data_IF_081295363361
#
_entry.id   IF_081295363361
#
_cell.length_a   1.000
_cell.length_b   1.000
_cell.length_c   1.000
_cell.angle_alpha   90.00
_cell.angle_beta   90.00
_cell.angle_gamma   90.00
#
_symmetry.space_group_name_H-M   'P 1'
#
loop_
_entity.id
_entity.type
_entity.pdbx_description
1 polymer ?
#
# COMPACT_ATOMS: atom_id res chain seq x y z
N UNK A 1 2.92 -20.18 18.65
CA UNK A 1 4.46 -19.84 17.62
C UNK A 1 4.22 -18.13 17.93
N UNK A 2 5.03 -17.77 17.78
CA UNK A 2 4.70 -16.52 18.25
C UNK A 2 4.99 -15.56 16.86
N UNK A 3 3.99 -14.75 16.21
CA UNK A 3 4.04 -13.71 14.75
C UNK A 3 4.46 -12.64 15.33
N UNK A 4 5.71 -12.16 14.32
CA UNK A 4 6.47 -11.34 14.47
C UNK A 4 6.82 -10.74 13.25
N UNK A 5 6.02 -9.26 12.80
CA UNK A 5 5.90 -8.59 11.95
C UNK A 5 7.17 -7.73 12.05
N UNK A 6 7.73 -7.80 10.87
CA UNK A 6 9.10 -7.02 10.65
C UNK A 6 8.57 -6.12 9.66
N UNK A 7 8.25 -6.49 8.45
CA UNK A 7 7.95 -5.93 7.39
C UNK A 7 6.08 -5.67 6.94
N UNK A 8 5.79 -4.39 6.64
CA UNK A 8 4.38 -4.47 6.00
C UNK A 8 4.51 -3.45 5.28
N UNK A 9 3.46 -3.86 4.23
CA UNK A 9 2.65 -3.14 3.17
C UNK A 9 1.31 -2.46 2.81
N UNK A 10 1.30 -1.06 3.23
CA UNK A 10 0.30 -0.29 2.90
C UNK A 10 -0.01 -0.20 1.37
N UNK A 11 -1.46 -0.87 0.78
CA UNK A 11 -1.72 -0.13 -0.65
C UNK A 11 -3.05 0.50 -1.23
N UNK A 12 -2.06 1.94 -1.37
CA UNK A 12 -3.16 2.95 -1.32
C UNK A 12 -2.47 4.04 -0.38
N UNK A 13 -1.77 5.40 -1.12
CA UNK A 13 -1.01 6.00 -0.60
C UNK A 13 -2.25 7.22 -0.32
N UNK A 14 -3.37 7.05 -0.35
CA UNK A 14 -4.15 7.99 0.17
C UNK A 14 -4.19 8.49 2.09
N UNK A 15 -5.12 9.46 2.33
CA UNK A 15 -4.97 9.85 3.37
C UNK A 15 -4.65 8.81 4.39
N UNK A 16 -5.21 7.80 4.57
CA UNK A 16 -5.40 7.32 5.42
C UNK A 16 -4.40 5.93 5.39
N UNK A 17 -3.95 5.51 3.76
CA UNK A 17 -3.11 4.30 3.81
C UNK A 17 -1.45 5.35 4.11
N UNK A 18 -1.41 6.35 3.89
CA UNK A 18 -0.07 7.14 4.71
C UNK A 18 0.10 7.36 5.92
N UNK A 19 -0.96 7.46 7.21
CA UNK A 19 -1.04 7.94 8.00
C UNK A 19 -0.53 6.14 8.71
N UNK A 20 -1.31 5.21 7.95
CA UNK A 20 -1.06 3.90 8.26
C UNK A 20 0.33 3.74 8.59
N UNK A 21 1.17 3.92 7.16
CA UNK A 21 1.88 3.13 6.96
C UNK A 21 3.15 4.25 7.93
N UNK A 22 2.92 5.17 8.15
CA UNK A 22 3.35 6.34 9.10
C UNK A 22 3.30 5.24 10.92
N UNK A 23 2.04 5.05 11.20
CA UNK A 23 1.97 4.44 12.42
C UNK A 23 2.69 3.04 12.43
N UNK A 24 2.95 2.32 11.28
CA UNK A 24 3.63 1.50 11.59
C UNK A 24 5.23 1.44 11.58
N UNK A 25 5.52 2.46 10.57
CA UNK A 25 7.10 3.15 11.47
C UNK A 25 7.49 3.58 12.44
N UNK A 26 6.62 4.32 13.54
CA UNK A 26 6.58 4.55 14.58
C UNK A 26 6.65 3.04 15.51
N UNK A 27 5.79 2.03 14.83
CA UNK A 27 5.91 0.68 16.00
C UNK A 27 7.72 0.14 15.34
N UNK A 28 7.76 0.51 14.78
CA UNK A 28 9.74 0.69 14.66
C UNK A 28 9.72 -0.96 13.14
N UNK A 29 8.06 -0.90 12.73
CA UNK A 29 8.13 -1.66 11.51
C UNK A 29 8.50 -0.68 10.09
N UNK A 30 9.19 -1.71 8.90
CA UNK A 30 9.32 -1.24 8.05
C UNK A 30 8.54 -1.65 6.80
N UNK A 31 8.01 -0.58 6.20
CA UNK A 31 6.81 -0.09 5.68
C UNK A 31 7.04 -0.01 3.46
N UNK A 32 6.48 -0.86 3.01
CA UNK A 32 6.47 -0.57 1.60
C UNK A 32 5.02 0.21 1.65
N UNK A 33 4.81 1.61 0.98
CA UNK A 33 3.50 2.50 0.67
C UNK A 33 3.90 2.30 -0.96
N UNK A 34 2.84 1.41 -1.28
CA UNK A 34 2.29 1.14 -2.93
C UNK A 34 0.85 1.51 -3.52
N UNK A 35 0.57 2.73 -4.59
CA UNK A 35 -0.69 3.45 -5.41
C UNK A 35 -0.05 2.95 -6.45
N UNK A 36 -1.29 3.18 -7.33
CA UNK A 36 -1.08 3.28 -8.78
C UNK A 36 -0.27 4.52 -8.81
N UNK A 37 0.31 3.77 -10.75
CA UNK A 37 0.86 5.27 -11.28
C UNK A 37 -0.04 6.44 -12.04
N UNK A 38 -0.13 7.35 -12.43
CA UNK A 38 -0.71 8.61 -12.42
C UNK A 38 -1.18 8.02 -14.26
N UNK A 39 -2.32 8.67 -14.41
CA UNK A 39 -3.39 8.26 -15.76
C UNK A 39 -2.57 8.68 -17.13
N UNK A 40 -1.82 10.05 -16.63
CA UNK A 40 -1.53 11.37 -17.76
C UNK A 40 -0.38 11.71 -17.32
N UNK A 41 0.39 12.06 -18.32
CA UNK A 41 1.63 13.20 -18.46
C UNK A 41 1.10 14.50 -18.66
N UNK A 42 1.38 15.29 -17.49
CA UNK A 42 1.10 16.68 -17.76
C UNK A 42 1.99 17.61 -18.62
N UNK A 43 1.40 18.34 -19.26
CA UNK A 43 2.34 19.19 -19.76
C UNK A 43 3.41 19.87 -18.81
N UNK A 44 3.36 20.04 -17.88
CA UNK A 44 3.85 20.32 -16.41
C UNK A 44 5.20 19.63 -16.33
N UNK A 45 4.66 18.25 -16.65
CA UNK A 45 5.67 17.13 -16.37
C UNK A 45 6.73 17.19 -17.65
N UNK A 46 6.23 17.19 -18.65
CA UNK A 46 7.04 17.34 -19.48
C UNK A 46 8.11 18.86 -19.50
N UNK A 47 7.34 19.62 -19.50
CA UNK A 47 8.09 20.97 -18.99
C UNK A 47 9.53 20.60 -18.08
N UNK A 48 8.99 19.65 -17.00
CA UNK A 48 10.16 18.98 -16.15
C UNK A 48 11.24 18.25 -17.23
N UNK A 49 10.91 17.45 -17.78
CA UNK A 49 11.69 16.62 -18.88
C UNK A 49 11.26 14.72 -18.35
N UNK A 50 10.12 14.78 -17.66
CA UNK A 50 9.82 13.69 -16.94
C UNK A 50 8.70 13.22 -18.07
N UNK A 51 9.25 11.73 -18.42
CA UNK A 51 8.56 10.61 -19.32
C UNK A 51 7.63 9.73 -18.49
N UNK A 52 6.76 8.66 -18.92
CA UNK A 52 6.04 7.75 -18.44
C UNK A 52 6.88 6.67 -18.03
N UNK A 53 8.09 6.56 -17.99
CA UNK A 53 9.38 5.62 -18.16
C UNK A 53 9.73 6.15 -16.33
N UNK A 54 9.59 7.88 -16.48
CA UNK A 54 10.19 8.14 -15.39
C UNK A 54 9.44 7.53 -13.47
N UNK A 55 10.75 7.11 -12.88
CA UNK A 55 10.09 6.84 -11.43
C UNK A 55 9.45 7.50 -10.83
N UNK A 56 10.09 8.87 -10.86
CA UNK A 56 9.45 9.64 -9.82
C UNK A 56 7.76 10.25 -10.36
N UNK A 57 7.60 10.32 -11.72
CA UNK A 57 6.32 10.47 -12.46
C UNK A 57 5.62 9.29 -11.98
N UNK A 58 5.76 8.06 -11.64
CA UNK A 58 5.63 6.90 -12.10
C UNK A 58 4.96 6.77 -10.27
N UNK A 59 5.84 7.06 -9.30
CA UNK A 59 5.42 6.96 -7.62
C UNK A 59 5.19 7.90 -7.05
N UNK A 60 4.11 9.01 -8.02
CA UNK A 60 3.98 10.06 -7.64
C UNK A 60 2.92 9.91 -6.65
N UNK A 61 1.82 8.88 -6.93
CA UNK A 61 0.91 9.05 -5.88
C UNK A 61 1.25 8.75 -3.94
N UNK A 62 1.97 7.26 -4.30
CA UNK A 62 2.81 7.34 -2.95
C UNK A 62 3.84 8.24 -2.31
N UNK A 63 4.39 8.90 -3.28
CA UNK A 63 5.16 10.28 -2.87
C UNK A 63 4.48 11.37 -2.57
N UNK A 64 3.50 12.12 -2.71
CA UNK A 64 2.67 12.40 -2.36
C UNK A 64 1.82 12.40 -1.09
N UNK A 65 1.48 11.06 -0.88
CA UNK A 65 0.99 10.46 0.44
C UNK A 65 1.75 10.63 1.24
N UNK A 66 3.19 9.91 1.21
CA UNK A 66 4.23 10.08 2.18
C UNK A 66 4.54 11.61 2.68
N UNK A 67 5.10 12.34 2.11
CA UNK A 67 5.24 13.92 1.99
C UNK A 67 4.19 14.51 2.73
N UNK A 68 2.82 14.25 2.13
CA UNK A 68 1.56 14.74 2.87
C UNK A 68 1.44 13.89 4.73
N UNK A 69 1.83 13.49 4.63
CA UNK A 69 1.82 12.57 6.10
C UNK A 69 3.12 12.95 6.82
N UNK A 70 3.98 13.27 6.39
CA UNK A 70 5.14 14.13 7.47
C UNK A 70 4.85 15.46 7.89
N UNK A 71 4.33 16.02 6.53
CA UNK A 71 3.75 17.59 6.49
C UNK A 71 2.35 17.61 7.72
N UNK A 72 1.48 16.36 8.26
CA UNK A 72 0.47 16.70 8.47
C UNK A 72 0.35 17.18 10.48
N UNK A 73 -0.51 17.71 10.17
CA UNK A 73 -1.04 18.55 12.16
C UNK A 73 -2.48 18.06 12.12
N UNK A 74 -2.67 16.99 13.24
CA UNK A 74 -1.74 15.99 14.22
C UNK A 74 -0.32 15.44 13.11
N UNK A 75 0.61 15.38 13.76
CA UNK A 75 1.90 14.64 13.28
C UNK A 75 1.80 13.47 13.24
N UNK A 76 1.32 12.65 11.96
CA UNK A 76 1.66 11.21 11.87
C UNK A 76 2.69 10.40 12.14
N UNK A 77 4.05 10.95 12.00
CA UNK A 77 5.18 10.54 12.65
C UNK A 77 5.53 10.71 13.94
N UNK A 78 6.22 10.28 14.96
CA UNK A 78 6.71 10.40 16.11
C UNK A 78 8.13 11.11 16.11
N UNK A 79 8.95 10.97 15.01
CA UNK A 79 9.95 11.46 14.39
C UNK A 79 9.94 11.43 12.98
N UNK A 80 10.23 12.42 12.51
CA UNK A 80 10.47 12.25 10.82
C UNK A 80 11.25 11.11 10.31
N UNK A 81 12.35 10.92 11.45
CA UNK A 81 13.56 10.04 10.86
C UNK A 81 12.74 8.62 10.52
N UNK A 82 11.51 8.45 11.07
CA UNK A 82 10.87 7.20 11.02
C UNK A 82 10.08 7.44 9.28
N UNK A 83 9.30 7.87 8.92
CA UNK A 83 9.51 8.35 7.12
C UNK A 83 10.58 7.96 6.68
N UNK A 84 11.96 7.73 6.72
CA UNK A 84 12.81 6.91 6.01
C UNK A 84 12.84 5.25 6.10
N UNK A 85 11.97 4.71 7.01
CA UNK A 85 11.73 3.70 7.10
C UNK A 85 10.45 3.06 6.11
N UNK A 86 10.00 3.91 5.25
CA UNK A 86 8.47 3.68 4.27
C UNK A 86 9.38 4.06 3.17
N UNK A 87 9.49 2.89 1.89
CA UNK A 87 9.43 2.48 0.58
C UNK A 87 8.57 2.84 -0.71
N UNK A 88 8.90 3.58 -1.32
CA UNK A 88 7.52 4.07 -1.76
C UNK A 88 7.60 3.35 -3.24
N UNK A 89 6.46 3.63 -4.16
CA UNK A 89 6.73 2.41 -5.17
C UNK A 89 4.95 2.28 -5.87
N UNK A 90 5.11 1.74 -6.83
CA UNK A 90 3.64 1.63 -7.66
C UNK A 90 2.96 -0.02 -7.52
N UNK A 91 1.69 0.08 -8.20
CA UNK A 91 1.12 -1.52 -8.54
C UNK A 91 1.94 -2.25 -9.18
N UNK A 92 2.26 -1.84 -10.37
CA UNK A 92 2.69 -2.16 -11.96
C UNK A 92 4.29 -2.59 -11.81
N UNK A 93 4.73 -1.69 -10.82
CA UNK A 93 6.70 -1.80 -11.08
C UNK A 93 7.15 -2.68 -9.89
N UNK A 94 6.27 -2.57 -7.99
CA UNK A 94 6.91 -3.09 -7.36
C UNK A 94 6.15 -4.16 -6.70
N UNK A 95 4.92 -4.87 -7.20
CA UNK A 95 4.31 -6.01 -6.45
C UNK A 95 5.10 -7.13 -6.00
N UNK A 96 6.40 -7.37 -7.23
CA UNK A 96 7.60 -8.39 -6.68
C UNK A 96 8.07 -8.08 -5.15
N UNK A 97 7.92 -6.96 -4.68
CA UNK A 97 8.40 -6.58 -3.25
C UNK A 97 7.71 -7.15 -1.83
N UNK A 98 6.18 -7.61 -2.62
CA UNK A 98 5.57 -8.20 -1.64
C UNK A 98 5.92 -9.51 -1.43
N UNK A 99 6.65 -10.34 -1.94
CA UNK A 99 7.07 -12.03 -1.34
C UNK A 99 7.38 -11.72 -0.12
N UNK A 100 8.38 -10.98 0.02
CA UNK A 100 9.02 -10.84 1.67
C UNK A 100 8.27 -10.63 2.53
N UNK A 101 6.95 -9.80 2.83
CA UNK A 101 6.12 -8.84 3.39
C UNK A 101 5.61 -9.47 4.57
N UNK A 102 5.42 -9.52 5.71
CA UNK A 102 4.82 -9.98 6.73
C UNK A 102 3.25 -9.62 6.76
N UNK A 103 2.68 -8.70 6.42
CA UNK A 103 1.60 -7.89 6.83
C UNK A 103 1.36 -6.95 5.74
N UNK A 104 0.18 -7.05 4.83
CA UNK A 104 -0.57 -6.34 3.67
C UNK A 104 -1.97 -5.61 4.16
N UNK A 105 -1.75 -4.52 3.92
CA UNK A 105 -3.29 -3.43 4.57
C UNK A 105 -3.61 -2.78 2.94
N UNK A 106 -4.58 -3.03 2.73
CA UNK A 106 -5.40 -2.95 1.37
C UNK A 106 -5.95 -1.43 2.17
N UNK A 107 -5.76 -0.39 1.26
CA UNK A 107 -6.27 1.24 1.32
C UNK A 107 -6.82 1.50 0.53
N UNK A 108 -7.37 0.97 -0.94
CA UNK A 108 -7.20 1.64 -2.16
C UNK A 108 -9.22 2.02 -1.88
N UNK A 109 -9.18 2.65 -2.91
CA UNK A 109 -10.07 3.26 -3.28
C UNK A 109 -11.88 2.17 -2.97
N UNK A 110 -12.80 2.34 -2.35
CA UNK A 110 -13.91 1.50 -1.91
C UNK A 110 -14.97 0.79 -3.40
N UNK A 111 -13.86 0.52 -4.49
CA UNK A 111 -14.99 -0.06 -5.72
C UNK A 111 -14.67 -1.47 -5.36
N UNK A 112 -15.37 -2.22 -5.41
CA UNK A 112 -15.48 -3.65 -5.06
C UNK A 112 -14.60 -4.59 -6.30
N UNK A 113 -14.67 -4.12 -7.73
CA UNK A 113 -14.30 -4.50 -8.42
C UNK A 113 -12.30 -4.59 -8.54
N UNK A 114 -12.21 -2.57 -8.38
CA UNK A 114 -10.86 -2.77 -8.19
C UNK A 114 -10.12 -3.57 -6.88
N UNK A 115 -10.60 -3.90 -6.16
CA UNK A 115 -9.98 -4.44 -4.80
C UNK A 115 -10.07 -6.04 -5.47
N UNK A 116 -10.64 -6.38 -6.01
CA UNK A 116 -10.94 -7.95 -6.17
C UNK A 116 -9.93 -8.21 -7.46
N UNK A 117 -9.29 -7.19 -8.12
CA UNK A 117 -8.44 -7.13 -9.80
C UNK A 117 -7.47 -7.00 -8.58
N UNK A 118 -6.90 -5.71 -7.81
CA UNK A 118 -5.68 -6.01 -6.71
C UNK A 118 -5.53 -7.52 -6.01
N UNK A 119 -6.46 -8.07 -5.77
CA UNK A 119 -5.90 -9.13 -4.51
C UNK A 119 -5.70 -10.02 -5.54
N UNK A 120 -6.44 -10.37 -6.94
CA UNK A 120 -5.98 -11.22 -7.65
C UNK A 120 -5.01 -11.06 -8.01
N UNK A 121 -3.55 -9.78 -8.57
CA UNK A 121 -2.64 -9.62 -8.50
C UNK A 121 -1.91 -10.42 -7.52
N UNK A 122 -2.33 -9.78 -6.22
CA UNK A 122 -1.49 -10.25 -4.73
C UNK A 122 -1.07 -11.71 -4.62
N UNK A 123 -2.06 -12.50 -4.99
CA UNK A 123 -2.18 -13.74 -4.54
C UNK A 123 -1.36 -14.67 -5.32
N UNK A 124 -0.79 -14.10 -6.39
CA UNK A 124 0.30 -14.75 -7.34
C UNK A 124 1.87 -14.45 -6.94
N UNK A 125 1.88 -13.49 -5.73
CA UNK A 125 3.09 -12.94 -5.86
C UNK A 125 3.59 -12.58 -3.77
N UNK A 126 2.67 -12.91 -3.16
CA UNK A 126 2.96 -12.88 -1.79
C UNK A 126 2.80 -14.58 -1.16
N UNK A 127 4.34 -14.33 0.08
CA UNK A 127 4.30 -15.47 1.08
C UNK A 127 3.04 -16.00 1.49
N UNK A 128 3.32 -17.28 1.54
CA UNK A 128 2.32 -18.48 2.19
C UNK A 128 2.00 -18.03 3.63
N UNK A 129 2.46 -16.86 3.96
CA UNK A 129 2.57 -16.84 5.72
C UNK A 129 1.92 -15.40 5.68
N UNK A 130 1.98 -14.21 4.43
CA UNK A 130 1.53 -13.34 4.82
C UNK A 130 0.47 -12.88 5.08
N UNK A 131 -0.11 -12.11 6.37
CA UNK A 131 -0.98 -11.73 6.80
C UNK A 131 -1.68 -11.23 5.50
N UNK A 132 -3.30 -11.10 5.33
CA UNK A 132 -3.75 -9.78 4.11
C UNK A 132 -5.27 -8.95 4.60
N UNK A 133 -5.25 -7.91 5.05
CA UNK A 133 -6.43 -7.00 5.63
C UNK A 133 -6.67 -6.01 4.44
N UNK A 134 -7.89 -5.99 4.71
CA UNK A 134 -8.63 -4.49 3.85
C UNK A 134 -9.11 -3.18 5.05
N UNK A 135 -9.19 -2.26 4.78
CA UNK A 135 -9.34 -1.18 5.67
C UNK A 135 -10.82 -0.88 5.37
N UNK A 136 -11.56 -1.45 4.81
CA UNK A 136 -12.83 -1.35 4.13
C UNK A 136 -13.93 -1.08 4.87
N UNK A 137 -15.13 -0.50 5.11
CA UNK A 137 -16.13 -0.02 5.85
C UNK A 137 -17.23 -0.33 5.49
N UNK A 138 -17.12 -0.13 4.02
CA UNK A 138 -18.29 -0.45 3.31
C UNK A 138 -18.41 -0.95 2.46
N UNK A 139 -17.76 -1.88 2.28
CA UNK A 139 -17.91 -3.37 1.44
C UNK A 139 -18.08 -4.58 2.01
N UNK A 140 -18.38 -5.64 1.73
CA UNK A 140 -18.95 -7.27 2.73
C UNK A 140 -17.75 -7.90 2.36
N UNK A 141 -16.60 -8.36 3.44
CA UNK A 141 -15.39 -8.95 3.06
C UNK A 141 -15.97 -10.10 2.53
N UNK A 142 -16.45 -10.62 2.20
CA UNK A 142 -17.27 -11.90 2.03
C UNK A 142 -17.03 -12.01 0.52
N UNK A 143 -17.69 -10.52 -0.28
CA UNK A 143 -17.49 -10.30 -1.60
C UNK A 143 -16.23 -9.72 -1.84
N UNK A 144 -15.36 -9.69 -1.31
CA UNK A 144 -13.99 -8.95 -1.51
C UNK A 144 -13.20 -10.09 -2.15
N UNK A 145 -12.96 -11.13 -1.11
CA UNK A 145 -12.58 -13.00 -1.02
C UNK A 145 -13.37 -13.48 -1.45
N UNK A 146 -14.36 -13.01 -2.62
CA UNK A 146 -15.34 -14.34 -3.66
C UNK A 146 -14.04 -15.30 -4.33
N UNK A 147 -13.39 -14.48 -5.07
CA UNK A 147 -12.82 -15.40 -5.86
C UNK A 147 -11.44 -15.73 -5.33
N UNK A 148 -10.97 -15.76 -3.68
CA UNK A 148 -9.50 -16.23 -3.37
C UNK A 148 -9.49 -17.65 -2.95
N UNK A 149 -8.46 -18.25 -3.69
CA UNK A 149 -7.67 -18.97 -3.26
C UNK A 149 -7.75 -19.12 -1.31
N UNK A 150 -7.81 -21.07 -1.10
CA UNK A 150 -8.45 -20.94 0.28
C UNK A 150 -7.09 -20.57 1.13
N UNK A 151 -5.91 -20.71 0.74
CA UNK A 151 -4.60 -20.05 1.40
C UNK A 151 -4.94 -18.88 2.11
N UNK A 152 -5.54 -17.84 0.82
CA UNK A 152 -5.49 -15.82 1.36
C UNK A 152 -7.28 -16.09 1.93
N UNK A 153 -7.92 -16.49 1.65
CA UNK A 153 -8.87 -16.64 2.61
C UNK A 153 -8.82 -16.92 3.67
N UNK A 154 -8.01 -18.32 4.51
CA UNK A 154 -7.97 -18.35 5.88
C UNK A 154 -6.86 -17.19 6.86
N UNK A 155 -6.35 -16.50 5.94
CA UNK A 155 -5.65 -15.06 6.32
C UNK A 155 -5.59 -13.95 6.15
N UNK A 156 -7.19 -13.37 5.21
CA UNK A 156 -7.80 -12.37 4.84
C UNK A 156 -9.20 -11.82 6.04
N UNK A 157 -8.80 -11.03 6.10
CA UNK A 157 -9.33 -10.02 7.51
C UNK A 157 -9.83 -8.57 7.51
N UNK A 158 -11.13 -8.15 7.85
CA UNK A 158 -11.37 -6.32 7.84
C UNK A 158 -10.20 -5.97 9.08
N UNK A 159 -9.72 -4.88 9.06
CA UNK A 159 -8.83 -3.90 10.03
C UNK A 159 -9.34 -2.38 9.74
N UNK A 160 -10.05 -1.93 11.12
CA UNK A 160 -10.32 -0.28 10.88
C UNK A 160 -10.02 -0.08 11.87
#
# INVERSE_FOLDING_TARGET
MSYKIKKAAVLGAGVMGATIAAHLTNAGIECLLLDIIPFELTDEDKKKGLTEESPEWRNRFAANGLNAAVKSKPASFYSKKNASMITIGNFDDNLDMLTDVDWIIEVVIENLKIKQDLFAKLEKVIGPNCIVTTNTSGLPIGDISANFGKSLKERFFGTH
#
